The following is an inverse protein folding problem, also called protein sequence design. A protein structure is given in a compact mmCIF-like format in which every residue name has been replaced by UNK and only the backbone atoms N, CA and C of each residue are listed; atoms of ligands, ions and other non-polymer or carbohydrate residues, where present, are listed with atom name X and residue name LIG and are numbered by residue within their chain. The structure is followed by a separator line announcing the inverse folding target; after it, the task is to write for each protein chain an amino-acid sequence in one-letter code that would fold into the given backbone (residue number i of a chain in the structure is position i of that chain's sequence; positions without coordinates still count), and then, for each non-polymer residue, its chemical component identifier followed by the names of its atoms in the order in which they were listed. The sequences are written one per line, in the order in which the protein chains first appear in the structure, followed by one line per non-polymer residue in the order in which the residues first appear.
data_IF_766380948828
#
_entry.id   IF_766380948828
#
_cell.length_a   1.000
_cell.length_b   1.000
_cell.length_c   1.000
_cell.angle_alpha   90.00
_cell.angle_beta   90.00
_cell.angle_gamma   90.00
#
_symmetry.space_group_name_H-M   'P 1'
#
loop_
_entity.id
_entity.type
_entity.pdbx_description
1 polymer ?
#
# COMPACT_ATOMS: atom_id res chain seq x y z
N UNK A 1 13.38 -14.04 2.99
CA UNK A 1 13.52 -15.05 1.48
C UNK A 1 14.45 -16.16 1.64
N UNK A 2 16.15 -15.31 1.97
CA UNK A 2 16.94 -16.30 1.77
C UNK A 2 17.29 -17.55 3.09
N UNK A 3 16.74 -17.02 4.18
CA UNK A 3 16.28 -18.11 5.20
C UNK A 3 15.43 -19.19 5.10
N UNK A 4 14.31 -18.99 4.27
CA UNK A 4 13.40 -19.64 3.72
C UNK A 4 13.90 -20.74 2.80
N UNK A 5 14.58 -20.12 2.15
CA UNK A 5 15.35 -21.25 0.88
C UNK A 5 16.11 -21.99 1.45
N UNK A 6 16.87 -21.44 2.35
CA UNK A 6 17.87 -22.25 3.60
C UNK A 6 17.36 -23.12 3.61
N UNK A 7 16.19 -22.77 4.56
CA UNK A 7 15.38 -24.38 5.22
C UNK A 7 14.96 -25.50 4.02
N UNK A 8 14.38 -24.90 2.84
CA UNK A 8 13.55 -26.20 2.10
C UNK A 8 15.16 -26.74 1.53
N UNK A 9 15.96 -26.36 1.54
CA UNK A 9 17.37 -27.11 0.82
C UNK A 9 17.74 -27.91 2.28
N UNK A 10 18.09 -27.76 3.30
CA UNK A 10 18.03 -28.48 3.88
C UNK A 10 17.44 -29.63 4.80
N UNK A 11 15.96 -29.59 4.55
CA UNK A 11 15.19 -30.75 4.90
C UNK A 11 15.22 -31.64 3.97
N UNK A 12 15.38 -32.83 3.87
CA UNK A 12 15.91 -34.29 3.56
C UNK A 12 14.84 -34.61 2.96
N UNK A 13 14.07 -33.69 1.86
CA UNK A 13 13.09 -34.21 0.92
C UNK A 13 13.74 -34.87 -0.08
N UNK A 14 12.11 -35.79 -1.08
CA UNK A 14 12.96 -36.45 -2.29
C UNK A 14 12.95 -35.44 -3.35
N UNK A 15 13.98 -35.45 -4.17
CA UNK A 15 14.35 -34.32 -5.31
C UNK A 15 13.04 -33.65 -5.98
N UNK A 16 12.29 -35.15 -6.21
CA UNK A 16 10.93 -34.40 -7.50
C UNK A 16 9.83 -33.68 -6.24
N UNK A 17 9.79 -34.11 -5.27
CA UNK A 17 9.10 -33.54 -4.15
C UNK A 17 9.38 -31.68 -4.09
N UNK A 18 10.79 -31.86 -4.13
CA UNK A 18 11.10 -30.67 -3.86
C UNK A 18 11.10 -29.70 -5.19
N UNK A 19 11.69 -30.20 -6.44
CA UNK A 19 11.31 -29.14 -7.50
C UNK A 19 10.25 -28.99 -8.03
N UNK A 20 8.94 -29.94 -7.61
CA UNK A 20 7.39 -29.25 -7.41
C UNK A 20 7.26 -28.12 -6.03
N UNK A 21 8.18 -28.45 -4.97
CA UNK A 21 7.33 -27.30 -4.47
C UNK A 21 8.08 -25.83 -4.47
N UNK A 22 9.16 -26.09 -5.26
CA UNK A 22 10.61 -25.40 -5.84
C UNK A 22 9.85 -24.22 -6.65
N UNK A 23 9.08 -25.22 -7.66
CA UNK A 23 8.22 -24.29 -8.64
C UNK A 23 6.98 -23.26 -8.05
N UNK A 24 6.25 -24.02 -6.92
CA UNK A 24 5.16 -23.49 -6.51
C UNK A 24 5.62 -21.70 -5.89
N UNK A 25 6.76 -22.32 -5.07
CA UNK A 25 7.46 -21.59 -4.04
C UNK A 25 7.88 -20.01 -4.89
N UNK A 26 8.75 -20.15 -6.23
CA UNK A 26 9.02 -19.39 -7.06
C UNK A 26 7.55 -18.48 -7.45
N UNK A 27 6.70 -19.31 -7.75
CA UNK A 27 5.71 -18.50 -8.94
C UNK A 27 5.15 -17.46 -7.81
N UNK A 28 4.80 -18.25 -6.29
CA UNK A 28 4.62 -16.95 -5.24
C UNK A 28 5.79 -16.05 -5.12
N UNK A 29 6.72 -16.19 -4.92
CA UNK A 29 7.58 -15.52 -4.68
C UNK A 29 7.70 -13.95 -6.09
N UNK A 30 7.07 -14.77 -6.84
CA UNK A 30 7.24 -13.53 -8.26
C UNK A 30 6.07 -13.08 -8.21
N UNK A 31 5.13 -13.43 -7.91
CA UNK A 31 3.60 -12.60 -7.51
C UNK A 31 3.85 -11.63 -6.51
N UNK A 32 4.15 -11.55 -5.48
CA UNK A 32 4.79 -10.91 -4.22
C UNK A 32 5.69 -9.51 -4.97
N UNK A 33 6.85 -10.25 -5.63
CA UNK A 33 7.96 -9.06 -6.13
C UNK A 33 7.12 -8.35 -7.32
N UNK A 34 6.23 -8.73 -7.83
CA UNK A 34 5.71 -8.05 -9.11
C UNK A 34 4.22 -7.22 -8.43
N UNK A 35 4.00 -7.43 -7.17
CA UNK A 35 2.85 -6.45 -6.68
C UNK A 35 4.03 -5.58 -5.85
N UNK A 36 5.17 -5.92 -5.14
CA UNK A 36 5.76 -4.88 -5.10
C UNK A 36 6.76 -3.75 -6.12
N UNK A 37 6.82 -4.45 -7.35
CA UNK A 37 7.59 -3.49 -8.32
C UNK A 37 6.04 -2.83 -9.17
N UNK A 38 5.23 -2.83 -8.57
CA UNK A 38 3.55 -2.13 -9.19
C UNK A 38 3.53 -0.67 -8.80
N UNK A 39 3.54 -0.13 -9.76
CA UNK A 39 3.21 1.49 -9.63
C UNK A 39 1.95 1.93 -9.80
N UNK A 40 1.08 2.68 -8.93
CA UNK A 40 -0.08 2.83 -9.63
C UNK A 40 -0.26 4.09 -10.15
N UNK A 41 -1.27 4.16 -10.83
CA UNK A 41 -0.86 5.54 -11.62
C UNK A 41 -1.61 6.77 -10.48
N UNK A 42 -1.07 8.52 -10.44
CA UNK A 42 -1.51 9.32 -10.19
C UNK A 42 -2.91 9.47 -9.87
N UNK A 43 -3.55 9.44 -11.31
CA UNK A 43 -5.04 9.78 -11.55
C UNK A 43 -5.44 8.30 -10.62
N UNK A 44 -5.82 7.58 -10.94
CA UNK A 44 -6.22 6.14 -9.93
C UNK A 44 -6.23 6.33 -8.78
N UNK A 45 -5.08 6.48 -7.99
CA UNK A 45 -4.72 6.94 -6.59
C UNK A 45 -5.86 7.37 -6.16
N UNK A 46 -5.59 8.84 -6.59
CA UNK A 46 -6.46 9.70 -6.25
C UNK A 46 -7.99 9.32 -5.90
N UNK A 47 -8.35 8.93 -7.06
CA UNK A 47 -10.11 8.85 -7.55
C UNK A 47 -10.28 7.48 -6.69
N UNK A 48 -9.32 6.55 -5.95
CA UNK A 48 -9.68 5.70 -5.15
C UNK A 48 -9.73 6.67 -3.70
N UNK A 49 -9.08 7.54 -3.38
CA UNK A 49 -8.61 8.18 -2.16
C UNK A 49 -10.13 9.04 -2.01
N UNK A 50 -10.78 9.74 -3.19
CA UNK A 50 -11.28 10.66 -3.15
C UNK A 50 -13.02 9.67 -3.03
N UNK A 51 -12.75 8.53 -3.65
CA UNK A 51 -14.11 7.73 -2.95
C UNK A 51 -14.05 6.91 -2.10
N UNK A 52 -13.50 7.04 -1.25
CA UNK A 52 -13.10 6.45 -0.09
C UNK A 52 -13.59 7.66 1.10
N UNK A 53 -12.97 9.01 0.69
CA UNK A 53 -13.20 9.94 1.52
C UNK A 53 -15.12 10.21 1.17
N UNK A 54 -15.29 10.29 0.46
CA UNK A 54 -16.62 10.98 0.04
C UNK A 54 -17.98 9.45 0.37
N UNK A 55 -17.54 8.10 0.58
CA UNK A 55 -18.16 7.20 1.38
C UNK A 55 -18.24 7.20 2.65
N UNK A 56 -17.15 7.62 3.68
CA UNK A 56 -16.74 7.98 4.56
C UNK A 56 -16.37 8.87 5.23
N UNK A 57 -16.66 10.45 5.07
CA UNK A 57 -16.12 11.39 5.65
C UNK A 57 -15.64 11.06 6.97
N UNK A 58 -14.70 12.46 7.28
CA UNK A 58 -14.03 12.36 8.45
C UNK A 58 -14.58 13.42 9.07
N UNK A 59 -14.80 14.07 10.29
CA UNK A 59 -14.75 15.40 10.72
C UNK A 59 -14.38 15.19 12.01
N UNK A 60 -14.23 16.35 12.98
CA UNK A 60 -14.15 16.06 14.32
C UNK A 60 -14.14 17.66 14.08
N UNK A 61 -14.44 18.18 15.60
CA UNK A 61 -14.79 19.40 16.15
C UNK A 61 -15.20 20.29 14.83
N UNK A 62 -16.13 20.20 14.45
CA UNK A 62 -16.64 20.92 13.42
C UNK A 62 -15.77 21.08 12.06
N UNK A 63 -14.37 19.93 12.18
CA UNK A 63 -13.28 20.70 11.05
C UNK A 63 -13.24 19.47 10.11
N UNK A 64 -13.47 19.40 9.21
CA UNK A 64 -13.53 18.46 8.06
C UNK A 64 -12.64 17.79 7.81
N UNK A 65 -11.80 17.06 7.56
CA UNK A 65 -10.51 16.05 6.55
C UNK A 65 -10.83 16.71 5.45
N UNK A 66 -9.58 17.39 4.59
CA UNK A 66 -9.82 16.99 3.15
C UNK A 66 -8.50 16.47 2.47
N UNK A 67 -8.23 15.61 1.86
CA UNK A 67 -7.30 15.38 0.98
C UNK A 67 -7.31 15.76 0.23
N UNK A 68 -6.22 16.69 -0.23
CA UNK A 68 -6.15 17.21 -1.50
C UNK A 68 -5.27 16.96 -2.68
N UNK A 69 -4.28 15.81 -2.25
CA UNK A 69 -3.70 14.82 -3.50
C UNK A 69 -3.07 13.81 -2.72
N UNK A 70 -3.18 12.73 -3.53
CA UNK A 70 -2.55 11.72 -3.38
C UNK A 70 -1.11 11.04 -3.85
N UNK A 71 0.03 10.45 -3.59
CA UNK A 71 1.42 10.31 -4.67
C UNK A 71 1.92 8.87 -3.84
N UNK A 72 2.10 8.17 -5.20
CA UNK A 72 2.87 7.05 -4.93
C UNK A 72 4.36 7.28 -4.97
N UNK A 73 5.38 7.63 -3.59
CA UNK A 73 6.28 8.07 -3.18
C UNK A 73 7.77 6.81 -3.58
N UNK A 74 7.04 5.92 -3.36
CA UNK A 74 7.94 4.58 -3.28
C UNK A 74 7.24 4.05 -3.58
N UNK A 75 7.74 2.86 -4.33
CA UNK A 75 7.16 1.47 -5.28
C UNK A 75 7.28 0.32 -4.35
N UNK A 76 8.84 0.47 -3.62
CA UNK A 76 9.20 -0.92 -2.47
C UNK A 76 10.04 -0.53 -1.46
N UNK A 77 9.37 -0.27 -0.28
CA UNK A 77 7.54 -0.98 -0.23
C UNK A 77 6.82 0.28 -0.81
N UNK A 78 5.26 -0.21 -1.56
CA UNK A 78 4.72 0.55 -1.75
C UNK A 78 4.19 1.84 -1.01
N UNK A 79 4.22 2.81 -1.28
CA UNK A 79 4.55 3.82 -0.02
C UNK A 79 3.70 5.23 -0.45
N UNK A 80 2.41 5.70 -0.07
CA UNK A 80 1.17 6.71 -0.85
C UNK A 80 1.63 7.59 0.39
N UNK A 81 1.89 9.03 0.00
CA UNK A 81 1.85 10.58 0.83
C UNK A 81 0.37 10.60 0.47
N UNK A 82 -0.03 10.96 1.55
CA UNK A 82 -1.26 11.79 1.87
C UNK A 82 -1.43 13.05 1.89
N UNK A 83 -1.66 14.61 1.10
CA UNK A 83 -1.80 15.98 1.32
C UNK A 83 -2.68 16.31 1.47
N UNK A 84 -3.02 16.73 3.01
CA UNK A 84 -4.14 17.09 3.95
C UNK A 84 -4.16 18.65 4.07
N UNK A 85 -5.05 19.23 5.01
CA UNK A 85 -5.47 20.27 5.07
C UNK A 85 -4.81 20.44 6.77
N UNK A 86 -4.92 19.07 7.52
CA UNK A 86 -4.83 18.87 9.10
C UNK A 86 -3.73 17.44 9.21
N UNK A 87 -3.18 17.14 9.65
CA UNK A 87 -2.48 15.76 9.56
C UNK A 87 -3.35 15.56 10.95
N UNK A 88 -3.87 16.20 12.30
CA UNK A 88 -4.29 15.69 13.44
C UNK A 88 -5.74 15.21 12.82
N UNK A 89 -6.20 15.16 12.11
CA UNK A 89 -7.83 15.03 11.91
C UNK A 89 -7.45 13.44 11.11
N UNK A 90 -6.09 12.91 10.54
CA UNK A 90 -5.69 12.01 10.79
C UNK A 90 -5.83 10.85 11.17
N UNK A 91 -6.92 10.23 12.22
CA UNK A 91 -6.24 9.74 12.93
C UNK A 91 -6.12 8.14 12.56
N UNK A 92 -5.61 7.13 13.25
CA UNK A 92 -5.21 5.63 12.84
C UNK A 92 -6.24 5.32 12.77
N UNK A 93 -7.18 5.04 13.14
CA UNK A 93 -8.25 4.29 12.80
C UNK A 93 -8.81 4.45 10.91
N UNK A 94 -8.80 6.07 11.03
CA UNK A 94 -9.15 6.70 9.60
C UNK A 94 -8.22 6.25 8.46
N UNK A 95 -7.07 5.90 8.85
CA UNK A 95 -5.46 5.55 7.89
C UNK A 95 -5.71 4.16 7.24
N UNK A 96 -6.12 3.40 8.44
CA UNK A 96 -5.99 1.97 8.27
C UNK A 96 -7.39 1.78 7.14
N UNK A 97 -8.67 2.72 7.66
CA UNK A 97 -9.63 2.97 6.74
C UNK A 97 -9.00 2.80 5.19
N UNK A 98 -8.56 3.89 4.78
CA UNK A 98 -7.97 4.13 3.65
C UNK A 98 -6.91 3.34 3.50
N UNK A 99 -6.39 2.47 3.78
CA UNK A 99 -5.36 0.98 3.32
C UNK A 99 -6.12 0.49 3.16
N UNK A 100 -7.15 -0.39 3.71
CA UNK A 100 -7.97 -1.26 2.93
C UNK A 100 -8.65 -0.98 2.07
N UNK A 101 -9.33 0.45 1.91
CA UNK A 101 -9.86 0.77 0.79
C UNK A 101 -8.39 0.65 -0.48
N UNK A 102 -7.48 1.30 0.02
CA UNK A 102 -6.36 0.78 -0.93
C UNK A 102 -6.44 -0.81 -1.46
N UNK A 103 -6.01 -1.36 -1.25
CA UNK A 103 -6.10 -2.93 -1.00
C UNK A 103 -6.69 -3.18 -1.86
N UNK A 104 -8.42 -3.08 -0.89
CA UNK A 104 -9.23 -4.28 -2.32
C UNK A 104 -9.39 -3.07 -3.64
N UNK A 105 -8.95 -2.38 -3.67
CA UNK A 105 -9.07 -1.35 -5.17
C UNK A 105 -7.46 -2.07 -6.03
N UNK A 106 -6.48 -1.77 -5.89
CA UNK A 106 -5.49 -2.36 -6.35
C UNK A 106 -5.24 -3.98 -6.28
N UNK A 107 -5.18 -4.63 -4.98
CA UNK A 107 -4.84 -6.07 -5.12
C UNK A 107 -3.60 -6.07 -4.04
N UNK A 108 -3.17 -5.59 -3.70
CA UNK A 108 -1.57 -5.49 -2.64
C UNK A 108 -1.81 -6.96 -1.34
N UNK A 109 -2.40 -7.89 -1.47
CA UNK A 109 -2.62 -8.63 -0.76
C UNK A 109 -1.12 -9.16 -0.21
N UNK A 110 -1.21 -9.40 1.15
CA UNK A 110 0.41 -9.71 1.84
C UNK A 110 1.60 -8.79 1.37
N UNK A 111 1.27 -7.64 0.71
CA UNK A 111 2.05 -6.79 0.43
C UNK A 111 1.89 -5.38 1.57
N UNK A 112 2.77 -4.93 2.56
CA UNK A 112 2.45 -3.83 3.16
C UNK A 112 2.60 -2.58 2.31
N UNK A 113 1.51 -1.90 2.49
CA UNK A 113 1.34 -0.75 1.98
C UNK A 113 1.70 0.26 3.28
N UNK A 114 2.64 1.40 2.96
CA UNK A 114 3.11 2.60 4.07
C UNK A 114 2.07 3.89 3.48
N UNK A 115 1.52 4.32 4.48
CA UNK A 115 0.84 5.67 4.40
C UNK A 115 1.86 7.07 5.11
N UNK A 116 1.78 7.80 4.53
CA UNK A 116 2.82 8.75 4.81
C UNK A 116 1.64 10.19 4.92
N UNK A 117 1.07 10.79 5.90
CA UNK A 117 0.25 12.21 6.07
C UNK A 117 1.18 13.15 6.10
N UNK A 118 1.41 13.67 5.16
CA UNK A 118 1.73 15.59 5.13
C UNK A 118 0.39 16.77 5.49
N UNK A 119 1.20 17.55 5.72
CA UNK A 119 0.41 18.65 5.94
C UNK A 119 0.66 19.53 4.40
N UNK A 120 -0.39 19.93 3.61
CA UNK A 120 -0.48 21.07 2.40
C UNK A 120 0.30 22.26 2.62
N UNK A 121 1.15 22.60 2.18
CA UNK A 121 1.99 23.86 1.95
C UNK A 121 1.37 24.59 0.83
N UNK A 122 1.61 26.07 1.32
CA UNK A 122 1.49 27.21 0.25
C UNK A 122 2.42 27.42 -0.83
N UNK A 123 3.26 26.75 -0.75
CA UNK A 123 4.49 26.05 -2.19
C UNK A 123 3.63 25.12 -3.05
N UNK A 124 2.89 23.64 -2.49
CA UNK A 124 2.13 23.19 -2.89
C UNK A 124 0.96 23.52 -3.92
N UNK A 125 0.32 24.58 -3.06
CA UNK A 125 -1.10 25.20 -3.65
C UNK A 125 -0.84 26.01 -4.71
N UNK A 126 0.53 26.36 -5.43
CA UNK A 126 0.98 27.23 -6.28
C UNK A 126 1.19 26.05 -7.51
N UNK A 127 1.04 24.44 -7.30
CA UNK A 127 1.74 23.80 -8.37
C UNK A 127 0.08 23.00 -8.87
#
# INVERSE_FOLDING_TARGET
YTAFYTLSLHDALPISLLAENIDDLLDTVDDVAEQHARRISTGELNRVIEDAVDANPRSEKGRMLRIYYATMSHVKPPTVVLFVNDTQLMHFSYERYLLNRLREAFGYEGTPIRIVVRRRTKEMAKQ
#
